data_IF_885109249205
#
_entry.id   IF_885109249205
#
_cell.length_a   1.000
_cell.length_b   1.000
_cell.length_c   1.000
_cell.angle_alpha   90.00
_cell.angle_beta   90.00
_cell.angle_gamma   90.00
#
_symmetry.space_group_name_H-M   'P 1'
#
loop_
_entity.id
_entity.type
_entity.pdbx_description
1 polymer ?
#
# COMPACT_ATOMS: atom_id res chain seq x y z
N UNK A 1 24.64 -39.73 0.80
CA UNK A 1 24.26 -38.40 0.25
C UNK A 1 25.54 -37.89 1.50
N UNK A 2 26.87 -37.34 1.27
CA UNK A 2 27.78 -37.04 2.64
C UNK A 2 27.16 -35.87 2.86
N UNK A 3 26.32 -35.22 4.28
CA UNK A 3 26.02 -34.48 4.51
C UNK A 3 27.10 -33.03 4.47
N UNK A 4 27.19 -31.99 3.89
CA UNK A 4 28.03 -30.96 3.28
C UNK A 4 28.40 -30.47 5.14
N UNK A 5 30.17 -30.63 5.20
CA UNK A 5 30.67 -29.56 6.60
C UNK A 5 30.44 -28.85 6.74
N UNK A 6 30.08 -28.52 8.22
CA UNK A 6 29.54 -27.19 8.41
C UNK A 6 30.83 -25.86 7.96
N UNK A 7 30.79 -24.60 7.22
CA UNK A 7 31.29 -23.40 6.79
C UNK A 7 32.28 -23.32 7.71
N UNK A 8 33.82 -23.26 7.75
CA UNK A 8 34.64 -22.70 8.71
C UNK A 8 34.85 -21.01 8.05
N UNK A 9 34.59 -20.12 9.02
CA UNK A 9 34.55 -18.63 8.28
C UNK A 9 36.23 -18.61 8.01
N UNK A 10 36.79 -19.13 8.55
CA UNK A 10 38.54 -18.88 8.17
C UNK A 10 38.53 -18.88 6.32
N UNK A 11 37.50 -19.71 5.82
CA UNK A 11 37.97 -20.04 4.51
C UNK A 11 36.98 -18.63 3.57
N UNK A 12 36.56 -17.83 4.43
CA UNK A 12 35.49 -16.62 3.49
C UNK A 12 36.48 -15.78 2.94
N UNK A 13 36.45 -15.17 1.29
CA UNK A 13 37.42 -14.29 0.70
C UNK A 13 37.05 -13.30 1.60
N UNK A 14 36.54 -12.85 2.60
CA UNK A 14 36.44 -11.42 3.50
C UNK A 14 34.95 -11.29 2.55
N UNK A 15 34.74 -9.78 3.36
CA UNK A 15 33.83 -9.18 2.76
C UNK A 15 33.83 -8.35 1.09
N UNK A 16 32.87 -8.77 0.65
CA UNK A 16 32.47 -8.45 -0.78
C UNK A 16 31.94 -6.55 -0.50
N UNK A 17 32.88 -5.64 -0.95
CA UNK A 17 32.97 -4.32 -0.69
C UNK A 17 31.21 -3.98 -0.61
N UNK A 18 30.86 -3.86 -2.18
CA UNK A 18 30.00 -3.52 -2.99
C UNK A 18 28.87 -4.39 -1.96
N UNK A 19 28.34 -5.45 -1.68
CA UNK A 19 27.83 -5.72 -0.64
C UNK A 19 27.85 -5.35 0.59
N UNK A 20 28.81 -5.39 1.52
CA UNK A 20 29.12 -4.49 2.68
C UNK A 20 28.25 -2.87 2.41
N UNK A 21 28.75 -2.01 1.42
CA UNK A 21 28.20 -0.39 0.91
C UNK A 21 26.53 -0.94 0.40
N UNK A 22 26.09 -1.75 0.37
CA UNK A 22 24.27 -2.00 0.02
C UNK A 22 23.72 -1.91 1.76
N UNK A 23 24.07 -2.89 2.73
CA UNK A 23 23.93 -2.88 4.00
C UNK A 23 24.68 -1.98 4.85
N UNK A 24 25.41 -0.88 4.59
CA UNK A 24 25.99 0.01 5.38
C UNK A 24 24.36 0.86 5.76
N UNK A 25 24.62 1.08 7.09
CA UNK A 25 23.49 1.47 8.10
C UNK A 25 23.62 3.01 7.07
N UNK A 26 22.38 3.49 6.24
CA UNK A 26 22.13 4.87 6.13
C UNK A 26 21.81 5.78 6.83
N UNK A 27 21.76 6.45 7.69
CA UNK A 27 21.37 7.98 8.23
C UNK A 27 19.96 8.12 7.67
N UNK A 28 20.42 8.35 5.80
CA UNK A 28 18.82 8.93 5.05
C UNK A 28 17.94 7.87 4.73
N UNK A 29 18.30 6.51 5.57
CA UNK A 29 16.95 5.91 5.39
C UNK A 29 15.38 6.44 5.73
N UNK A 30 14.74 6.50 4.89
CA UNK A 30 13.40 6.85 5.38
C UNK A 30 13.23 6.29 6.60
N UNK A 31 12.47 7.29 7.91
CA UNK A 31 12.03 6.39 8.70
C UNK A 31 11.19 5.42 8.25
N UNK A 32 10.57 4.63 9.41
CA UNK A 32 9.67 3.76 9.42
C UNK A 32 8.50 4.64 9.26
N UNK A 33 7.54 3.93 8.41
CA UNK A 33 6.02 4.69 8.21
C UNK A 33 5.41 4.53 9.50
N UNK A 34 4.40 6.06 10.19
CA UNK A 34 3.37 6.07 10.74
C UNK A 34 2.71 5.13 11.32
N UNK A 35 2.13 5.08 11.99
CA UNK A 35 0.53 4.32 12.38
C UNK A 35 -0.18 5.19 11.38
N UNK A 36 -0.75 6.35 11.33
CA UNK A 36 -0.92 6.94 10.03
C UNK A 36 -0.60 6.76 9.03
N UNK A 37 0.45 6.40 8.60
CA UNK A 37 0.53 6.08 7.57
C UNK A 37 0.46 4.80 6.76
N UNK A 38 0.57 3.76 8.20
CA UNK A 38 0.49 2.16 7.67
C UNK A 38 -1.16 1.87 7.62
N UNK A 39 -1.93 3.09 8.26
CA UNK A 39 -3.03 2.79 8.59
C UNK A 39 -3.82 2.76 6.91
N UNK A 40 -3.29 4.57 6.47
CA UNK A 40 -4.16 4.47 5.33
C UNK A 40 -3.26 3.84 4.15
N UNK A 41 -2.57 3.05 4.44
CA UNK A 41 -1.83 2.41 3.59
C UNK A 41 -2.52 0.70 3.00
N UNK A 42 -3.54 0.91 4.16
CA UNK A 42 -4.73 -0.11 3.78
C UNK A 42 -5.76 0.08 3.12
N UNK A 43 -5.75 1.64 2.60
CA UNK A 43 -7.48 1.74 2.57
C UNK A 43 -6.79 2.15 0.36
N UNK A 44 -8.25 1.43 -0.35
CA UNK A 44 -7.88 1.74 -1.58
C UNK A 44 -9.38 2.10 -1.82
N UNK A 45 -9.74 3.43 -2.86
CA UNK A 45 -11.11 3.56 -3.11
C UNK A 45 -11.24 3.41 -4.94
N UNK A 46 -12.08 2.93 -4.69
CA UNK A 46 -12.62 2.22 -6.49
C UNK A 46 -13.74 2.91 -7.29
N UNK A 47 -13.70 3.63 -8.27
CA UNK A 47 -14.88 3.66 -9.24
C UNK A 47 -15.28 2.69 -9.45
N UNK A 48 -16.31 1.80 -9.39
CA UNK A 48 -16.58 0.76 -10.01
C UNK A 48 -17.73 1.52 -11.41
N UNK A 49 -17.51 1.47 -12.61
CA UNK A 49 -18.39 1.74 -13.68
C UNK A 49 -19.45 0.60 -13.89
N UNK A 50 -19.90 0.36 -14.86
CA UNK A 50 -21.27 -0.76 -15.37
C UNK A 50 -20.28 -2.02 -15.53
N UNK A 51 -19.31 -1.55 -16.68
CA UNK A 51 -18.23 -2.64 -17.21
C UNK A 51 -17.64 -3.02 -16.13
N UNK A 52 -16.90 -2.60 -15.06
CA UNK A 52 -15.70 -2.42 -13.91
C UNK A 52 -16.79 -3.65 -13.13
N UNK A 53 -18.16 -3.61 -13.24
CA UNK A 53 -19.17 -4.45 -11.91
C UNK A 53 -19.35 -5.64 -13.06
N UNK A 54 -19.60 -5.72 -14.00
CA UNK A 54 -19.46 -7.29 -15.11
C UNK A 54 -18.56 -7.88 -15.28
N UNK A 55 -17.22 -7.00 -14.83
CA UNK A 55 -15.86 -7.49 -15.25
C UNK A 55 -15.41 -8.49 -13.59
N UNK A 56 -16.83 -7.89 -12.65
CA UNK A 56 -16.05 -8.19 -11.22
C UNK A 56 -17.32 -9.64 -11.05
N UNK A 57 -17.69 -9.95 -12.08
CA UNK A 57 -18.88 -11.04 -11.75
C UNK A 57 -20.11 -10.41 -10.67
N UNK A 58 -20.61 -9.03 -10.91
CA UNK A 58 -21.89 -8.23 -10.00
C UNK A 58 -22.59 -7.59 -11.08
N UNK A 59 -23.39 -7.65 -10.86
CA UNK A 59 -24.96 -7.21 -11.84
C UNK A 59 -24.47 -5.57 -12.35
N UNK A 60 -24.59 -5.05 -13.41
CA UNK A 60 -24.21 -3.91 -13.87
C UNK A 60 -24.71 -2.76 -13.48
N UNK A 61 -25.94 -2.88 -12.50
CA UNK A 61 -26.49 -1.77 -11.67
C UNK A 61 -25.59 -1.73 -10.31
N UNK A 62 -24.32 -2.40 -9.76
CA UNK A 62 -24.12 -2.25 -8.98
C UNK A 62 -22.32 -1.73 -8.94
N UNK A 63 -22.83 -0.22 -9.16
CA UNK A 63 -21.89 0.93 -9.38
C UNK A 63 -21.85 2.16 -8.24
N UNK A 64 -20.51 2.52 -8.18
CA UNK A 64 -20.40 3.65 -7.45
C UNK A 64 -18.99 3.70 -6.77
N UNK A 65 -18.43 4.07 -6.09
CA UNK A 65 -17.19 4.63 -4.96
C UNK A 65 -17.39 3.81 -3.93
N UNK A 66 -16.29 2.64 -3.86
CA UNK A 66 -15.99 1.82 -3.14
C UNK A 66 -14.79 1.92 -2.18
N UNK A 67 -14.96 1.74 -0.66
CA UNK A 67 -14.02 1.82 -0.29
C UNK A 67 -13.17 0.69 0.52
N UNK A 68 -12.31 0.31 -0.19
CA UNK A 68 -11.71 -1.43 0.33
C UNK A 68 -10.61 -1.07 1.49
N UNK A 69 -10.60 -1.69 2.37
CA UNK A 69 -9.59 -2.16 3.44
C UNK A 69 -9.13 -3.86 4.07
N UNK A 70 -7.57 -3.72 3.34
CA UNK A 70 -7.22 -5.02 2.83
C UNK A 70 -8.21 -6.08 2.29
N UNK A 71 -8.55 -5.09 0.90
CA UNK A 71 -9.31 -6.11 0.00
C UNK A 71 -10.60 -6.79 0.91
N UNK A 72 -11.40 -6.07 1.80
CA UNK A 72 -12.30 -6.33 2.37
C UNK A 72 -13.36 -4.69 1.87
N UNK A 73 -14.61 -4.95 1.21
CA UNK A 73 -15.25 -3.92 1.12
C UNK A 73 -15.68 -3.31 2.48
N UNK A 74 -15.07 -2.04 2.73
CA UNK A 74 -15.27 -1.18 4.20
C UNK A 74 -16.64 -0.32 4.29
N UNK A 75 -17.07 0.10 3.14
CA UNK A 75 -17.98 0.96 2.95
C UNK A 75 -18.09 1.13 1.32
N UNK A 76 -19.65 1.86 1.02
CA UNK A 76 -20.08 2.36 -0.27
C UNK A 76 -19.93 4.01 -0.03
N UNK A 77 -19.16 4.85 -0.91
CA UNK A 77 -19.30 6.39 -0.71
C UNK A 77 -19.80 6.88 -1.89
N UNK A 78 -20.53 7.99 -1.39
CA UNK A 78 -21.19 8.63 -2.24
C UNK A 78 -20.57 9.59 -3.53
N UNK A 79 -19.36 10.19 -2.72
CA UNK A 79 -18.56 10.49 -3.23
C UNK A 79 -16.96 10.97 -3.23
N UNK A 80 -16.24 11.16 -3.37
CA UNK A 80 -14.65 11.21 -2.58
C UNK A 80 -14.27 11.95 -1.71
N UNK A 81 -15.12 12.89 -1.33
CA UNK A 81 -14.83 13.68 -0.67
C UNK A 81 -15.81 13.05 0.99
N UNK A 82 -17.04 12.26 0.97
CA UNK A 82 -17.04 11.09 1.75
C UNK A 82 -16.12 10.10 2.62
N UNK A 83 -15.61 9.37 1.20
CA UNK A 83 -13.94 8.63 1.20
C UNK A 83 -13.29 9.12 2.09
N UNK A 84 -12.63 10.66 1.79
CA UNK A 84 -11.82 10.86 2.24
C UNK A 84 -11.94 11.10 3.79
N UNK A 85 -13.11 11.99 4.44
CA UNK A 85 -13.70 12.15 5.76
C UNK A 85 -13.77 11.04 6.01
N UNK A 86 -13.95 9.54 6.06
CA UNK A 86 -13.75 8.15 6.59
C UNK A 86 -12.58 8.20 7.45
N UNK A 87 -11.75 8.15 5.44
CA UNK A 87 -10.30 7.38 6.21
C UNK A 87 -9.61 8.66 6.80
N UNK A 88 -9.47 9.72 6.52
CA UNK A 88 -9.27 10.82 7.76
C UNK A 88 -8.92 10.28 9.07
N UNK A 89 -11.21 10.26 9.60
CA UNK A 89 -11.08 9.37 10.31
C UNK A 89 -10.85 8.51 11.49
N UNK A 90 -10.56 7.67 10.17
CA UNK A 90 -9.64 6.52 10.72
C UNK A 90 -8.20 6.48 10.81
N UNK A 91 -7.41 7.43 10.31
CA UNK A 91 -6.16 7.42 10.12
C UNK A 91 -5.86 8.49 10.97
N UNK A 92 -6.25 9.55 11.71
CA UNK A 92 -6.46 10.13 12.95
C UNK A 92 -5.47 11.72 12.36
N UNK A 93 -5.24 11.75 10.86
CA UNK A 93 -4.69 12.23 10.07
C UNK A 93 -5.19 13.07 8.75
N UNK A 94 -4.80 14.03 8.63
CA UNK A 94 -5.31 14.25 7.33
C UNK A 94 -4.66 13.52 6.06
N UNK A 95 -5.50 13.82 4.64
CA UNK A 95 -5.37 12.35 3.72
C UNK A 95 -5.00 12.87 2.50
N UNK A 96 -4.87 11.95 1.98
CA UNK A 96 -4.61 13.17 -0.09
C UNK A 96 -5.13 11.45 -0.73
N UNK A 97 -5.89 11.40 -1.50
CA UNK A 97 -6.07 10.39 -2.44
C UNK A 97 -5.27 10.75 -3.58
N UNK A 98 -4.13 9.30 -3.96
CA UNK A 98 -3.43 9.31 -5.38
C UNK A 98 -4.50 8.53 -6.13
N UNK A 99 -4.59 8.86 -7.44
CA UNK A 99 -5.36 8.70 -8.49
C UNK A 99 -4.62 7.95 -9.67
N UNK A 100 -5.09 6.86 -9.91
CA UNK A 100 -4.45 5.92 -10.84
C UNK A 100 -5.48 5.72 -11.40
N UNK A 101 -5.11 5.37 -13.18
CA UNK A 101 -5.84 4.92 -13.95
C UNK A 101 -5.35 4.09 -14.96
N UNK A 102 -6.13 2.92 -14.48
CA UNK A 102 -5.44 1.34 -15.30
C UNK A 102 -6.77 1.17 -15.86
N UNK A 103 -7.60 -0.41 -15.87
CA UNK A 103 -8.54 -1.28 -15.96
C UNK A 103 -9.77 -0.82 -15.27
N UNK A 104 -9.40 -0.14 -14.02
CA UNK A 104 -10.54 0.65 -13.16
C UNK A 104 -9.70 1.64 -12.63
N UNK A 105 -10.46 2.80 -12.62
CA UNK A 105 -10.40 3.77 -11.97
C UNK A 105 -10.58 3.90 -10.45
N UNK A 106 -9.24 3.91 -9.62
CA UNK A 106 -8.90 3.66 -8.24
C UNK A 106 -7.88 4.76 -7.52
N UNK A 107 -7.89 5.30 -6.17
CA UNK A 107 -6.95 6.04 -5.76
C UNK A 107 -6.89 4.92 -4.70
N UNK A 108 -4.88 5.41 -4.38
CA UNK A 108 -4.77 4.60 -3.26
C UNK A 108 -4.55 6.09 -2.28
N UNK A 109 -4.38 5.62 -0.43
CA UNK A 109 -4.15 7.19 0.19
C UNK A 109 -2.84 6.99 0.67
N UNK A 110 -2.35 8.35 0.90
CA UNK A 110 -1.46 8.84 1.78
C UNK A 110 -2.26 9.98 2.97
N UNK A 111 -1.08 9.53 4.10
CA UNK A 111 -1.27 10.64 4.82
C UNK A 111 -0.45 12.20 4.22
N UNK A 112 -1.21 13.10 4.37
CA UNK A 112 -0.64 14.40 3.68
C UNK A 112 0.55 14.68 4.60
N UNK A 113 1.95 15.28 4.19
CA UNK A 113 3.27 15.80 5.05
C UNK A 113 2.51 17.17 5.81
N UNK A 114 3.02 17.00 6.90
CA UNK A 114 2.96 17.94 7.73
C UNK A 114 3.84 19.30 7.39
N UNK A 115 3.26 20.23 6.25
CA UNK A 115 4.07 21.55 6.16
C UNK A 115 4.31 21.94 7.80
#
# INVERSE_FOLDING_TARGET
MPWAEPYDPANSPGPIPSVVERFRWRPDRPAAPSEAEREAARYTVVLVSPDAAESMGRPRYDVGLRVYQDDDLAHDALDLDEAVDMIEKACGEPITLVEHRADLTYWTVRVRPSS
#
